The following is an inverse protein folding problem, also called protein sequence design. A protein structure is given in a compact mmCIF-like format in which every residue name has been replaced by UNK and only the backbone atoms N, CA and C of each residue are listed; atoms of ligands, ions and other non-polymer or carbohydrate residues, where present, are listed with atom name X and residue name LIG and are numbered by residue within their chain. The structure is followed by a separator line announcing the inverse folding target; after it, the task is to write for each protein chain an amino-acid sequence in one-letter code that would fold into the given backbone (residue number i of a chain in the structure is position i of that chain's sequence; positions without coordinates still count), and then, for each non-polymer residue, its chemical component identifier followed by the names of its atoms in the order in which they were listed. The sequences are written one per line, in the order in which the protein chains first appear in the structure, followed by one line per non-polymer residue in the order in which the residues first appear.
data_IF_382601193206
#
_entry.id   IF_382601193206
#
_cell.length_a   1.000
_cell.length_b   1.000
_cell.length_c   1.000
_cell.angle_alpha   90.00
_cell.angle_beta   90.00
_cell.angle_gamma   90.00
#
_symmetry.space_group_name_H-M   'P 1'
#
loop_
_entity.id
_entity.type
_entity.pdbx_description
1 polymer ?
#
# COMPACT_ATOMS: atom_id res chain seq x y z
N UNK A 1 -53.17 20.54 5.77
CA UNK A 1 -52.56 21.61 6.71
C UNK A 1 -52.35 20.38 8.05
N UNK A 2 -51.43 20.90 8.30
CA UNK A 2 -50.58 20.15 9.43
C UNK A 2 -51.66 20.79 11.02
N UNK A 3 -52.22 20.01 11.73
CA UNK A 3 -53.00 20.09 13.14
C UNK A 3 -52.16 21.01 13.52
N UNK A 4 -52.39 21.78 14.55
CA UNK A 4 -51.54 22.38 15.31
C UNK A 4 -51.56 22.24 16.84
N UNK A 5 -50.35 21.71 17.39
CA UNK A 5 -50.21 21.01 18.79
C UNK A 5 -51.18 21.95 19.85
N UNK A 6 -52.09 21.27 20.28
CA UNK A 6 -52.65 21.82 21.20
C UNK A 6 -53.00 21.17 22.45
N UNK A 7 -52.81 21.85 23.66
CA UNK A 7 -53.11 21.41 25.17
C UNK A 7 -54.19 20.15 24.98
N UNK A 8 -54.60 19.29 25.86
CA UNK A 8 -55.65 17.93 25.54
C UNK A 8 -56.04 17.60 27.60
N UNK A 9 -56.69 17.16 28.11
CA UNK A 9 -57.12 16.89 28.90
C UNK A 9 -57.01 15.23 28.66
N UNK A 10 -56.13 15.09 29.90
CA UNK A 10 -55.97 13.42 29.89
C UNK A 10 -56.71 13.29 31.27
N UNK A 11 -57.88 11.97 30.98
CA UNK A 11 -58.63 11.55 32.40
C UNK A 11 -57.93 10.54 33.08
N UNK A 12 -56.83 9.60 32.66
CA UNK A 12 -56.66 8.54 32.90
C UNK A 12 -55.63 9.11 34.04
N UNK A 13 -54.67 10.09 33.60
CA UNK A 13 -53.67 10.75 34.38
C UNK A 13 -54.46 12.29 35.55
N UNK A 14 -55.17 12.57 34.79
CA UNK A 14 -56.01 13.85 35.78
C UNK A 14 -55.19 15.09 35.31
N UNK A 15 -54.55 14.94 34.09
CA UNK A 15 -53.64 15.94 33.82
C UNK A 15 -54.14 16.92 32.80
N UNK A 16 -53.28 17.60 32.12
CA UNK A 16 -53.86 18.26 30.89
C UNK A 16 -52.14 18.19 30.38
N UNK A 17 -52.18 17.83 29.18
CA UNK A 17 -51.26 17.17 27.92
C UNK A 17 -50.91 18.18 26.60
N UNK A 18 -49.79 18.16 26.15
CA UNK A 18 -49.40 18.46 24.46
C UNK A 18 -47.99 17.69 24.27
N UNK A 19 -48.01 17.41 22.92
CA UNK A 19 -46.94 16.73 22.44
C UNK A 19 -46.32 17.73 21.54
N UNK A 20 -45.16 18.05 21.85
CA UNK A 20 -44.32 18.79 20.75
C UNK A 20 -43.21 18.21 19.82
N UNK A 21 -43.29 18.17 18.31
CA UNK A 21 -42.80 17.36 18.02
C UNK A 21 -41.49 18.01 17.27
N UNK A 22 -40.41 17.96 17.45
CA UNK A 22 -39.28 18.94 17.23
C UNK A 22 -38.25 17.92 16.24
N UNK A 23 -37.79 19.33 15.06
CA UNK A 23 -36.91 19.20 13.90
C UNK A 23 -36.26 17.81 14.21
N UNK A 24 -35.31 17.65 15.13
CA UNK A 24 -34.60 16.76 15.32
C UNK A 24 -35.47 14.94 15.89
N UNK A 25 -36.48 15.29 15.54
CA UNK A 25 -37.41 13.64 15.55
C UNK A 25 -38.02 13.59 16.94
N UNK A 26 -37.15 14.29 17.94
CA UNK A 26 -37.55 13.91 19.42
C UNK A 26 -38.89 14.57 19.85
N UNK A 27 -39.84 13.90 20.76
CA UNK A 27 -40.79 14.19 20.80
C UNK A 27 -40.80 14.67 22.67
N UNK A 28 -40.67 16.26 22.55
CA UNK A 28 -41.25 16.22 24.35
C UNK A 28 -42.23 16.61 24.81
N UNK A 29 -42.99 16.29 25.65
CA UNK A 29 -44.30 16.42 26.74
C UNK A 29 -44.61 17.36 27.74
N UNK A 30 -45.62 18.11 27.44
CA UNK A 30 -46.59 18.61 28.81
C UNK A 30 -46.96 17.90 29.38
N UNK A 31 -46.81 18.46 30.97
CA UNK A 31 -48.02 17.33 31.62
C UNK A 31 -48.15 18.47 32.98
N UNK A 32 -49.40 19.01 32.91
CA UNK A 32 -49.43 20.09 34.14
C UNK A 32 -51.07 19.92 34.72
N UNK A 33 -50.77 20.27 35.62
CA UNK A 33 -52.63 20.16 36.41
C UNK A 33 -53.70 21.26 35.70
N UNK A 34 -52.96 22.54 35.82
CA UNK A 34 -54.15 23.57 35.90
C UNK A 34 -53.46 23.88 34.08
N UNK A 35 -54.29 24.56 33.39
CA UNK A 35 -54.54 24.29 32.12
C UNK A 35 -53.53 25.57 31.43
N UNK A 36 -53.53 26.46 32.05
CA UNK A 36 -52.66 27.52 32.40
C UNK A 36 -51.60 27.69 32.18
N UNK A 37 -50.93 26.40 32.57
CA UNK A 37 -49.50 26.47 33.01
C UNK A 37 -48.85 25.29 31.68
N UNK A 38 -50.08 24.22 31.36
CA UNK A 38 -49.55 23.71 30.30
C UNK A 38 -49.61 24.18 28.74
N UNK A 39 -50.46 25.43 28.79
CA UNK A 39 -50.39 26.37 27.76
C UNK A 39 -49.03 27.48 27.60
N UNK A 40 -48.56 27.48 29.10
CA UNK A 40 -47.19 28.20 28.92
C UNK A 40 -46.09 27.75 28.75
N UNK A 41 -46.12 25.93 28.90
CA UNK A 41 -44.88 24.86 28.68
C UNK A 41 -44.94 24.57 27.40
N UNK A 42 -46.91 24.91 26.82
CA UNK A 42 -46.57 24.47 24.80
C UNK A 42 -45.89 25.28 23.99
N UNK A 43 -45.69 26.48 24.81
CA UNK A 43 -45.62 28.33 23.90
C UNK A 43 -44.43 27.99 24.24
N UNK A 44 -43.69 27.81 25.13
CA UNK A 44 -42.20 27.78 25.30
C UNK A 44 -41.53 26.59 24.40
N UNK A 45 -42.32 25.47 24.24
CA UNK A 45 -41.48 24.47 23.84
C UNK A 45 -41.89 24.70 22.33
N UNK A 46 -43.06 25.25 21.50
CA UNK A 46 -42.98 25.94 20.20
C UNK A 46 -41.78 27.11 20.35
N UNK A 47 -41.57 27.96 21.00
CA UNK A 47 -40.63 29.07 20.91
C UNK A 47 -39.13 28.15 20.75
N UNK A 48 -39.35 27.15 21.26
CA UNK A 48 -37.85 26.19 20.96
C UNK A 48 -37.71 25.90 19.73
N UNK A 49 -39.04 25.20 19.23
CA UNK A 49 -39.51 24.73 17.89
C UNK A 49 -38.79 25.41 17.30
N UNK A 50 -38.82 27.09 16.92
CA UNK A 50 -38.75 28.03 16.23
C UNK A 50 -37.57 28.47 15.96
N UNK A 51 -36.67 28.37 17.52
CA UNK A 51 -35.54 28.41 17.01
C UNK A 51 -34.41 27.67 16.60
N UNK A 52 -34.68 26.54 17.12
CA UNK A 52 -34.19 25.69 15.88
C UNK A 52 -34.55 25.52 14.67
N UNK A 53 -33.36 25.78 14.15
CA UNK A 53 -33.08 25.62 12.66
C UNK A 53 -33.95 24.70 12.36
N UNK A 54 -34.57 24.71 11.20
CA UNK A 54 -35.05 23.35 10.42
C UNK A 54 -34.15 22.77 10.27
N UNK A 55 -34.72 21.24 10.55
CA UNK A 55 -33.42 20.08 10.37
C UNK A 55 -33.39 19.99 9.24
N UNK A 56 -32.06 19.88 8.25
CA UNK A 56 -32.00 19.61 7.02
C UNK A 56 -32.77 18.51 6.79
N UNK A 57 -33.75 18.46 5.37
CA UNK A 57 -34.71 18.06 4.93
C UNK A 57 -34.29 16.26 4.64
N UNK A 58 -32.76 16.44 4.68
CA UNK A 58 -32.21 15.27 4.39
C UNK A 58 -32.42 14.58 5.98
N UNK A 59 -33.33 13.38 5.89
CA UNK A 59 -32.70 12.33 6.83
C UNK A 59 -32.15 11.32 6.34
N UNK A 60 -30.67 11.93 6.97
CA UNK A 60 -29.32 11.50 6.48
C UNK A 60 -29.65 10.30 7.00
N UNK A 61 -29.88 9.23 6.19
CA UNK A 61 -30.01 7.57 6.34
C UNK A 61 -28.75 7.54 6.80
N UNK A 62 -28.33 7.30 8.66
CA UNK A 62 -27.22 6.56 9.22
C UNK A 62 -26.74 5.34 8.32
N UNK A 63 -25.34 5.89 7.73
CA UNK A 63 -24.76 4.91 7.25
C UNK A 63 -24.24 3.98 7.81
N UNK A 64 -23.98 2.65 7.89
CA UNK A 64 -23.20 1.66 8.36
C UNK A 64 -21.45 1.92 8.27
N UNK A 65 -20.87 1.12 8.89
CA UNK A 65 -19.01 1.49 8.31
C UNK A 65 -19.10 0.53 7.03
N UNK A 66 -19.61 -0.45 6.87
CA UNK A 66 -19.82 -1.17 5.38
C UNK A 66 -20.21 -0.63 4.20
N UNK A 67 -21.23 0.57 4.62
CA UNK A 67 -21.95 1.02 3.46
C UNK A 67 -20.94 2.47 3.43
N UNK A 68 -20.08 2.63 4.28
CA UNK A 68 -19.37 3.53 3.55
C UNK A 68 -18.04 3.22 2.96
N UNK A 69 -17.54 1.85 3.27
CA UNK A 69 -16.69 1.08 2.79
C UNK A 69 -17.16 0.71 1.15
N UNK A 70 -18.69 0.29 1.00
CA UNK A 70 -18.54 -0.20 -0.20
C UNK A 70 -18.86 1.08 -1.12
N UNK A 71 -19.31 2.12 -0.74
CA UNK A 71 -18.96 3.58 -1.11
C UNK A 71 -17.87 4.14 -1.91
N UNK A 72 -16.88 3.76 -0.63
CA UNK A 72 -15.55 4.25 -1.00
C UNK A 72 -15.13 3.57 -1.96
N UNK A 73 -14.77 1.78 -2.10
CA UNK A 73 -14.65 0.77 -2.99
C UNK A 73 -15.10 1.51 -4.09
N UNK A 74 -16.45 1.78 -4.48
CA UNK A 74 -17.08 2.06 -5.53
C UNK A 74 -16.74 2.85 -6.09
N UNK A 75 -16.19 3.85 -5.69
CA UNK A 75 -15.75 5.04 -5.72
C UNK A 75 -13.76 4.87 -6.48
N UNK A 76 -13.32 3.92 -6.28
CA UNK A 76 -11.97 3.86 -6.22
C UNK A 76 -11.61 4.08 -5.21
N UNK A 77 -11.77 3.97 -4.03
CA UNK A 77 -11.00 4.25 -3.19
C UNK A 77 -9.73 5.79 -3.10
N UNK A 78 -10.91 6.89 -3.21
CA UNK A 78 -9.88 8.02 -3.72
C UNK A 78 -9.69 8.54 -2.02
N UNK A 79 -7.80 9.38 -2.47
CA UNK A 79 -7.53 9.72 -1.43
C UNK A 79 -7.72 11.32 -1.34
N UNK A 80 -8.60 11.66 -0.14
CA UNK A 80 -9.48 12.97 -0.67
C UNK A 80 -8.51 14.10 0.29
N UNK A 81 -7.48 13.72 0.67
CA UNK A 81 -6.52 14.99 1.74
C UNK A 81 -5.36 15.32 0.50
N UNK A 82 -5.80 17.11 0.43
CA UNK A 82 -5.06 17.58 -0.64
C UNK A 82 -3.56 17.87 -0.24
N UNK A 83 -2.78 17.17 -0.56
CA UNK A 83 -1.09 18.00 -0.53
C UNK A 83 -0.65 19.45 -0.75
N UNK A 84 -0.22 19.61 0.23
CA UNK A 84 0.41 20.83 -0.22
C UNK A 84 1.24 21.27 -1.43
N UNK A 85 1.38 20.32 -2.24
CA UNK A 85 1.68 19.93 -3.55
C UNK A 85 0.64 19.73 -4.50
N UNK A 86 -0.62 19.00 -4.03
CA UNK A 86 -1.71 18.90 -4.81
C UNK A 86 -2.74 19.07 -4.92
N UNK A 87 -3.86 19.22 -5.43
CA UNK A 87 -5.42 19.07 -5.12
C UNK A 87 -6.24 18.52 -5.92
N UNK A 88 -5.56 17.43 -6.59
CA UNK A 88 -6.18 16.41 -7.64
C UNK A 88 -6.40 14.90 -6.74
N UNK A 89 -7.53 14.66 -6.73
CA UNK A 89 -7.45 13.25 -6.21
C UNK A 89 -6.70 12.32 -6.80
N UNK A 90 -5.75 11.52 -6.20
CA UNK A 90 -4.93 10.51 -6.53
C UNK A 90 -6.07 9.26 -6.91
N UNK A 91 -5.59 8.45 -7.88
CA UNK A 91 -6.01 7.12 -8.32
C UNK A 91 -5.25 6.25 -8.14
N UNK A 92 -5.68 5.30 -7.14
CA UNK A 92 -5.18 4.33 -6.38
C UNK A 92 -4.84 3.46 -7.44
N UNK A 93 -3.31 2.71 -7.22
CA UNK A 93 -3.65 1.44 -8.01
C UNK A 93 -4.27 0.02 -7.84
N UNK A 94 -4.84 -0.81 -8.90
CA UNK A 94 -5.38 -1.53 -8.55
C UNK A 94 -4.66 -2.72 -7.58
N UNK A 95 -4.00 -2.95 -7.13
CA UNK A 95 -3.58 -3.60 -5.89
C UNK A 95 -3.17 -2.80 -5.01
N UNK A 96 -3.53 -1.63 -4.38
CA UNK A 96 -3.76 -0.91 -3.60
C UNK A 96 -4.97 -0.85 -3.12
N UNK A 97 -5.93 -0.79 -3.83
CA UNK A 97 -7.64 -1.52 -3.80
C UNK A 97 -7.60 -2.58 -3.35
N UNK A 98 -6.91 -3.68 -4.09
CA UNK A 98 -7.11 -4.92 -3.59
C UNK A 98 -6.77 -4.93 -2.09
N UNK A 99 -5.92 -4.47 -1.75
CA UNK A 99 -4.94 -5.04 -0.35
C UNK A 99 -5.82 -3.90 0.83
N UNK A 100 -6.21 -2.94 0.54
CA UNK A 100 -7.50 -2.25 1.14
C UNK A 100 -9.04 -3.00 1.59
N UNK A 101 -9.26 -3.62 0.09
CA UNK A 101 -10.33 -4.57 0.31
C UNK A 101 -10.11 -6.07 1.43
N UNK A 102 -8.72 -6.43 1.01
CA UNK A 102 -8.71 -7.65 1.71
C UNK A 102 -8.45 -6.96 3.59
N UNK A 103 -7.44 -5.79 3.89
CA UNK A 103 -7.40 -5.44 5.35
C UNK A 103 -8.70 -5.14 5.85
N UNK A 104 -9.22 -4.24 5.42
CA UNK A 104 -10.80 -3.91 5.67
C UNK A 104 -11.81 -4.82 5.97
N UNK A 105 -11.71 -5.73 5.00
CA UNK A 105 -12.64 -6.97 5.10
C UNK A 105 -12.11 -8.03 6.16
N UNK A 106 -11.11 -8.14 6.61
CA UNK A 106 -10.62 -9.02 7.75
C UNK A 106 -10.55 -8.52 9.34
N UNK A 107 -9.83 -7.01 9.37
CA UNK A 107 -10.07 -6.63 10.33
C UNK A 107 -11.13 -5.77 10.68
N UNK A 108 -11.73 -5.03 9.80
CA UNK A 108 -12.71 -4.39 10.49
C UNK A 108 -14.53 -4.45 9.85
N UNK A 109 -14.56 -4.80 8.86
CA UNK A 109 -15.78 -5.27 8.75
C UNK A 109 -16.76 -6.46 10.02
N UNK A 110 -16.08 -7.34 10.26
CA UNK A 110 -16.12 -8.05 11.23
C UNK A 110 -16.68 -7.70 12.33
N UNK A 111 -15.71 -6.82 12.81
CA UNK A 111 -15.96 -6.41 14.03
C UNK A 111 -16.83 -4.85 14.38
N UNK A 112 -16.92 -4.12 12.97
CA UNK A 112 -17.69 -2.49 13.65
C UNK A 112 -18.54 -2.87 11.94
N UNK A 113 -18.61 -3.76 11.15
CA UNK A 113 -18.91 -3.33 9.85
C UNK A 113 -20.35 -2.86 9.74
N UNK A 114 -21.42 -3.72 10.52
CA UNK A 114 -22.86 -3.39 10.79
C UNK A 114 -23.07 -2.21 11.96
N UNK A 115 -22.24 -1.43 12.46
CA UNK A 115 -22.19 -0.48 13.40
C UNK A 115 -22.33 1.09 12.19
N UNK A 116 -23.87 2.00 13.26
CA UNK A 116 -23.49 3.10 12.24
C UNK A 116 -22.40 4.06 12.80
N UNK A 117 -21.75 4.14 11.84
CA UNK A 117 -20.42 5.20 11.80
C UNK A 117 -20.78 6.83 12.30
N UNK A 118 -22.11 7.37 12.58
CA UNK A 118 -22.32 8.63 12.89
C UNK A 118 -22.57 8.12 14.95
N UNK A 119 -22.59 6.85 14.84
CA UNK A 119 -23.20 6.43 16.68
C UNK A 119 -21.86 6.09 17.21
N UNK A 120 -20.80 5.67 16.44
CA UNK A 120 -19.64 4.91 16.97
C UNK A 120 -18.81 5.94 17.60
N UNK A 121 -18.29 5.47 18.69
CA UNK A 121 -17.26 6.82 19.31
C UNK A 121 -15.88 5.92 19.11
N UNK A 122 -15.19 7.27 18.95
CA UNK A 122 -13.39 7.28 18.91
C UNK A 122 -12.63 6.16 19.36
N UNK A 123 -13.08 5.93 20.86
CA UNK A 123 -12.58 4.80 21.84
C UNK A 123 -13.27 3.40 21.41
N UNK A 124 -14.01 3.22 20.41
CA UNK A 124 -14.73 1.55 20.06
C UNK A 124 -13.39 1.38 19.06
N UNK A 125 -13.13 2.16 18.45
CA UNK A 125 -12.37 2.33 16.86
C UNK A 125 -10.72 1.99 17.74
N UNK A 126 -10.37 2.85 18.78
CA UNK A 126 -9.14 2.12 19.49
C UNK A 126 -9.22 0.88 19.95
N UNK A 127 -10.30 0.26 20.64
CA UNK A 127 -10.32 -0.52 21.17
C UNK A 127 -9.98 -2.02 19.95
N UNK A 128 -10.82 -1.78 18.69
CA UNK A 128 -10.21 -2.47 17.44
C UNK A 128 -9.32 -2.35 17.53
N UNK A 129 -8.31 -1.30 17.33
CA UNK A 129 -7.18 -1.51 16.70
C UNK A 129 -5.69 -2.36 17.53
N UNK A 130 -6.37 -1.96 19.34
CA UNK A 130 -6.10 -2.41 20.23
C UNK A 130 -5.80 -4.14 20.17
N UNK A 131 -7.04 -4.80 19.84
CA UNK A 131 -7.40 -5.98 19.31
C UNK A 131 -5.98 -6.30 18.72
N UNK A 132 -6.32 -5.62 17.63
CA UNK A 132 -5.63 -5.92 16.28
C UNK A 132 -3.92 -6.34 16.94
N UNK A 133 -3.30 -5.11 17.68
CA UNK A 133 -2.12 -5.26 18.16
C UNK A 133 -1.86 -6.44 19.03
N UNK A 134 -2.60 -7.07 20.42
CA UNK A 134 -3.24 -8.24 20.76
C UNK A 134 -2.73 -8.99 20.02
N UNK A 135 -3.38 -9.46 19.28
CA UNK A 135 -4.13 -10.31 17.96
C UNK A 135 -2.09 -10.40 17.15
N UNK A 136 -1.10 -9.56 17.62
CA UNK A 136 0.63 -9.33 16.99
C UNK A 136 0.40 -9.31 15.80
N UNK A 137 -0.57 -8.55 15.15
CA UNK A 137 -0.69 -7.77 13.52
C UNK A 137 0.78 -6.43 14.13
N UNK A 138 1.40 -6.47 12.49
CA UNK A 138 2.63 -5.48 12.64
C UNK A 138 2.24 -3.86 12.66
N UNK A 139 2.64 -3.35 13.38
CA UNK A 139 2.89 -1.38 13.46
C UNK A 139 2.14 -1.40 12.05
N UNK A 140 2.79 -1.62 11.17
CA UNK A 140 2.75 -1.04 9.93
C UNK A 140 1.39 -1.54 9.15
N UNK A 141 0.79 -2.82 9.58
CA UNK A 141 -0.55 -2.82 9.03
C UNK A 141 -1.91 -2.19 9.85
N UNK A 142 -1.42 -1.96 11.42
CA UNK A 142 -2.49 -1.23 11.83
C UNK A 142 -2.41 0.01 11.25
N UNK A 143 -1.45 0.19 11.56
CA UNK A 143 -0.97 2.21 10.57
C UNK A 143 -2.27 2.00 9.15
N UNK A 144 -1.85 1.14 8.33
CA UNK A 144 -2.66 1.18 7.24
C UNK A 144 -4.12 0.70 6.92
N UNK A 145 -4.38 -0.63 7.92
CA UNK A 145 -6.31 -0.59 8.17
C UNK A 145 -6.50 0.67 9.07
N UNK A 146 -6.09 1.49 9.80
CA UNK A 146 -6.67 2.82 9.97
C UNK A 146 -6.60 3.88 8.91
N UNK A 147 -5.45 4.01 8.28
CA UNK A 147 -5.41 4.58 7.07
C UNK A 147 -6.60 4.79 6.08
N UNK A 148 -6.78 3.54 5.90
CA UNK A 148 -8.00 3.17 4.71
C UNK A 148 -9.27 3.78 5.46
N UNK A 149 -9.52 3.05 6.66
CA UNK A 149 -11.11 3.42 7.20
C UNK A 149 -10.78 5.16 7.20
N UNK A 150 -9.86 5.67 8.09
CA UNK A 150 -10.38 7.45 7.92
C UNK A 150 -10.31 8.08 6.57
N UNK A 151 -9.79 7.43 5.29
CA UNK A 151 -10.09 7.55 3.85
C UNK A 151 -11.16 7.25 3.86
N UNK A 152 -11.95 6.20 4.13
CA UNK A 152 -13.04 6.12 3.50
C UNK A 152 -14.34 6.73 4.65
N UNK A 153 -13.76 7.20 5.77
CA UNK A 153 -14.61 8.39 6.32
C UNK A 153 -14.84 9.30 6.15
N UNK A 154 -13.41 9.92 6.04
CA UNK A 154 -13.73 11.38 5.22
C UNK A 154 -13.69 11.84 4.26
N UNK A 155 -14.00 10.47 2.97
CA UNK A 155 -14.89 10.70 1.85
C UNK A 155 -16.09 10.98 2.38
N UNK A 156 -16.79 9.59 2.65
CA UNK A 156 -18.55 10.08 3.35
C UNK A 156 -18.58 11.38 3.83
N UNK A 157 -17.94 12.18 5.05
CA UNK A 157 -17.74 13.47 5.47
C UNK A 157 -18.08 14.20 4.45
N UNK A 158 -16.99 14.16 3.46
CA UNK A 158 -16.87 15.24 2.85
C UNK A 158 -18.21 15.05 1.50
N UNK A 159 -18.59 14.23 0.98
CA UNK A 159 -20.14 14.13 0.70
C UNK A 159 -21.19 14.33 1.30
N UNK A 160 -21.01 14.69 2.79
CA UNK A 160 -22.19 15.22 3.59
C UNK A 160 -22.60 13.77 3.70
N UNK A 161 -22.61 12.30 3.48
CA UNK A 161 -23.04 10.93 3.85
C UNK A 161 -23.55 10.94 5.46
N UNK A 162 -22.31 11.19 5.94
CA UNK A 162 -21.89 11.39 7.59
C UNK A 162 -21.62 12.57 8.02
N UNK A 163 -21.82 12.61 9.29
CA UNK A 163 -21.47 14.02 10.36
C UNK A 163 -20.55 13.83 10.50
N UNK A 164 -19.86 13.59 11.22
CA UNK A 164 -18.86 13.05 12.06
C UNK A 164 -18.11 12.23 11.59
N UNK A 165 -16.43 12.31 11.54
CA UNK A 165 -15.42 11.15 10.86
C UNK A 165 -14.68 10.60 12.56
N UNK A 166 -15.41 9.59 12.96
CA UNK A 166 -14.66 8.90 14.18
C UNK A 166 -13.52 8.13 14.22
N UNK A 167 -12.53 8.47 12.94
CA UNK A 167 -11.56 7.66 12.71
C UNK A 167 -10.32 8.70 12.94
N UNK A 168 -10.68 9.58 12.60
CA UNK A 168 -9.88 10.96 12.59
C UNK A 168 -9.29 11.12 13.75
N UNK A 169 -9.47 10.83 15.32
CA UNK A 169 -8.90 11.47 16.34
C UNK A 169 -8.37 10.05 17.05
N UNK A 170 -8.30 8.67 16.45
CA UNK A 170 -8.22 7.60 17.05
C UNK A 170 -6.98 7.14 17.14
N UNK A 171 -6.17 6.89 18.73
CA UNK A 171 -4.99 6.91 18.78
C UNK A 171 -4.97 5.45 18.69
N UNK A 172 -3.92 5.09 17.74
CA UNK A 172 -2.90 3.94 17.53
C UNK A 172 -1.82 3.35 18.93
N UNK A 173 -2.12 1.93 18.98
CA UNK A 173 -1.16 1.03 20.54
C UNK A 173 0.29 1.64 20.04
N UNK A 174 1.00 1.55 21.14
CA UNK A 174 2.56 1.75 20.66
C UNK A 174 2.80 0.83 19.50
N UNK A 175 4.24 1.68 19.29
CA UNK A 175 4.93 1.23 18.15
C UNK A 175 5.80 -0.30 18.77
N UNK A 176 5.63 -1.11 18.06
CA UNK A 176 6.55 -2.00 18.01
C UNK A 176 7.78 -2.39 17.28
N UNK A 177 8.93 -2.15 17.74
CA UNK A 177 10.41 -2.28 16.31
C UNK A 177 10.01 -2.80 15.65
N UNK A 178 10.06 -2.79 14.26
CA UNK A 178 9.70 -3.42 12.68
C UNK A 178 11.37 -4.50 12.98
N UNK A 179 10.71 -5.55 12.42
CA UNK A 179 12.17 -6.45 12.01
C UNK A 179 13.24 -5.60 11.11
N UNK A 180 14.80 -5.14 11.29
CA UNK A 180 15.51 -4.50 10.86
C UNK A 180 15.45 -5.20 9.37
N UNK A 181 15.75 -4.68 8.16
CA UNK A 181 16.24 -5.07 7.18
C UNK A 181 17.10 -6.08 6.96
N UNK A 182 17.70 -7.03 5.90
CA UNK A 182 18.79 -7.63 5.75
C UNK A 182 18.89 -7.32 4.75
N UNK A 183 20.53 -7.71 4.48
CA UNK A 183 21.49 -7.57 3.41
C UNK A 183 22.64 -8.61 3.71
N UNK A 184 22.81 -9.12 2.20
CA UNK A 184 23.70 -10.12 2.67
C UNK A 184 25.31 -9.09 2.74
N UNK A 185 25.98 -10.42 2.90
CA UNK A 185 27.27 -9.78 3.60
C UNK A 185 28.32 -9.94 2.53
N UNK A 186 29.26 -9.44 2.46
CA UNK A 186 30.45 -10.14 1.00
C UNK A 186 30.16 -11.91 0.85
N UNK A 187 30.67 -12.45 2.19
CA UNK A 187 30.82 -13.88 2.39
C UNK A 187 29.82 -15.05 1.86
N UNK A 188 28.39 -13.97 2.38
CA UNK A 188 26.89 -14.75 2.49
C UNK A 188 26.81 -14.37 0.85
N UNK A 189 26.80 -13.08 0.02
CA UNK A 189 27.00 -13.34 -1.48
C UNK A 189 27.92 -14.06 -1.83
N UNK A 190 29.31 -14.09 -2.08
CA UNK A 190 30.21 -14.99 -2.54
C UNK A 190 29.50 -16.19 -2.75
N UNK A 191 29.33 -16.96 -1.48
CA UNK A 191 28.70 -18.22 -1.12
C UNK A 191 27.25 -18.84 -1.92
N UNK A 192 26.61 -17.58 -2.47
CA UNK A 192 25.28 -17.60 -2.87
C UNK A 192 25.93 -17.42 -4.41
N UNK A 193 26.92 -16.59 -5.00
CA UNK A 193 27.52 -16.39 -6.19
C UNK A 193 28.38 -17.76 -6.98
N UNK A 194 28.99 -18.65 -5.98
CA UNK A 194 29.80 -19.72 -6.50
C UNK A 194 28.83 -21.08 -5.89
N UNK A 195 28.29 -20.91 -5.14
CA UNK A 195 27.80 -22.13 -4.25
C UNK A 195 26.18 -22.65 -4.77
N UNK A 196 25.33 -21.34 -4.72
CA UNK A 196 23.88 -21.66 -5.14
C UNK A 196 23.17 -21.42 -6.03
N UNK A 197 24.00 -20.00 -6.52
CA UNK A 197 23.01 -19.59 -7.63
C UNK A 197 23.81 -21.05 -9.11
N UNK A 198 24.42 -21.22 -9.00
CA UNK A 198 24.82 -22.28 -10.04
C UNK A 198 24.12 -24.06 -10.31
N UNK A 199 23.72 -23.93 -8.90
CA UNK A 199 22.90 -25.21 -8.81
C UNK A 199 21.47 -24.62 -8.92
N UNK A 200 20.77 -23.73 -9.22
CA UNK A 200 19.84 -23.46 -8.96
C UNK A 200 19.17 -23.61 -10.42
N UNK A 201 17.62 -23.64 -10.82
CA UNK A 201 17.52 -23.82 -12.39
C UNK A 201 17.30 -22.57 -13.03
N UNK A 202 17.53 -21.09 -12.36
CA UNK A 202 17.37 -20.07 -12.67
C UNK A 202 18.67 -18.98 -12.33
N UNK A 203 19.85 -19.40 -12.53
CA UNK A 203 20.99 -18.53 -12.28
C UNK A 203 21.20 -17.29 -12.82
N UNK A 204 20.59 -17.11 -14.36
CA UNK A 204 20.50 -15.52 -14.56
C UNK A 204 19.32 -14.59 -13.45
N UNK A 205 18.39 -15.77 -13.39
CA UNK A 205 17.56 -14.10 -12.59
C UNK A 205 18.44 -14.01 -11.48
N UNK A 206 19.03 -14.91 -10.38
CA UNK A 206 19.35 -14.74 -9.51
C UNK A 206 20.98 -13.86 -9.50
N UNK A 207 21.68 -13.65 -10.53
CA UNK A 207 22.80 -13.05 -10.37
C UNK A 207 21.99 -11.70 -11.10
N UNK A 208 21.13 -11.74 -11.87
CA UNK A 208 20.45 -10.50 -12.28
C UNK A 208 20.02 -9.40 -10.79
N UNK A 209 19.58 -10.23 -10.61
CA UNK A 209 18.77 -9.20 -9.18
C UNK A 209 19.84 -9.50 -8.12
N UNK A 210 20.75 -10.22 -7.92
CA UNK A 210 21.62 -9.66 -6.80
C UNK A 210 22.60 -8.72 -7.91
N UNK A 211 22.96 -8.32 -8.76
CA UNK A 211 23.99 -7.63 -9.62
C UNK A 211 23.63 -6.28 -9.91
N UNK A 212 22.35 -6.24 -10.06
CA UNK A 212 21.99 -5.04 -10.89
C UNK A 212 20.49 -4.50 -9.73
N UNK A 213 20.33 -5.15 -8.63
CA UNK A 213 19.08 -4.51 -7.53
C UNK A 213 18.07 -4.37 -8.40
N UNK A 214 17.77 -4.91 -8.55
CA UNK A 214 16.20 -4.88 -9.56
C UNK A 214 15.25 -4.86 -8.17
N UNK A 215 13.94 -4.28 -8.38
CA UNK A 215 12.53 -4.15 -7.58
C UNK A 215 12.04 -5.74 -8.06
N UNK A 216 11.78 -7.27 -7.17
CA UNK A 216 11.13 -8.21 -7.48
C UNK A 216 9.88 -7.85 -8.64
N UNK A 217 9.36 -6.86 -8.70
CA UNK A 217 8.82 -6.83 -9.97
C UNK A 217 9.20 -6.42 -11.02
N UNK A 218 10.23 -5.89 -11.21
CA UNK A 218 11.14 -5.20 -12.21
C UNK A 218 11.75 -6.45 -12.56
N UNK A 219 12.43 -7.63 -11.91
CA UNK A 219 13.06 -8.56 -12.02
C UNK A 219 12.56 -9.49 -13.08
N UNK A 220 10.91 -9.70 -12.15
CA UNK A 220 10.25 -11.18 -12.91
C UNK A 220 9.44 -10.24 -14.29
N UNK A 221 9.58 -8.94 -14.64
CA UNK A 221 8.60 -8.00 -15.79
C UNK A 221 9.91 -8.15 -16.78
N UNK A 222 11.03 -8.19 -16.53
CA UNK A 222 12.24 -8.03 -17.22
C UNK A 222 11.82 -8.23 -19.10
N UNK A 223 12.05 -7.97 -20.17
CA UNK A 223 11.75 -8.60 -21.22
C UNK A 223 13.24 -7.82 -21.95
N UNK A 224 13.35 -9.11 -23.04
CA UNK A 224 14.26 -8.90 -24.01
C UNK A 224 14.69 -7.34 -24.70
N UNK A 225 13.68 -6.74 -25.13
CA UNK A 225 14.32 -5.55 -26.02
C UNK A 225 14.52 -4.59 -24.68
N UNK A 226 14.60 -4.89 -23.57
CA UNK A 226 15.61 -3.82 -23.14
C UNK A 226 16.55 -4.45 -21.64
N UNK A 227 17.53 -5.49 -22.72
CA UNK A 227 18.34 -6.14 -22.34
C UNK A 227 19.06 -6.55 -23.51
N UNK A 228 20.53 -5.34 -23.48
CA UNK A 228 21.56 -5.30 -24.62
C UNK A 228 22.70 -6.19 -24.29
N UNK A 229 23.11 -7.42 -24.58
CA UNK A 229 24.20 -7.96 -24.04
C UNK A 229 25.34 -8.55 -25.32
N UNK A 230 24.57 -7.90 -26.76
CA UNK A 230 25.80 -8.27 -27.88
C UNK A 230 26.50 -7.04 -28.15
N UNK A 231 26.09 -5.63 -27.57
CA UNK A 231 27.12 -4.72 -27.92
C UNK A 231 28.23 -4.93 -26.93
N UNK A 232 29.23 -4.17 -27.38
CA UNK A 232 30.27 -3.53 -26.30
C UNK A 232 30.39 -2.84 -25.27
N UNK A 233 29.07 -2.40 -25.20
CA UNK A 233 28.82 -1.69 -23.76
C UNK A 233 27.86 -2.38 -23.47
N UNK A 234 27.34 -3.50 -23.37
CA UNK A 234 26.45 -4.59 -22.65
C UNK A 234 25.29 -3.72 -21.29
N UNK A 235 24.41 -3.93 -21.92
CA UNK A 235 23.49 -2.96 -20.73
C UNK A 235 22.08 -3.19 -20.65
N UNK A 236 21.76 -2.99 -19.34
CA UNK A 236 20.11 -3.37 -18.99
C UNK A 236 19.38 -2.31 -18.63
N UNK A 237 18.14 -1.78 -19.33
CA UNK A 237 17.23 -0.92 -19.27
C UNK A 237 16.05 -0.99 -18.40
N UNK A 238 15.72 -0.41 -16.91
CA UNK A 238 14.56 -1.18 -16.19
C UNK A 238 13.43 0.05 -16.74
N UNK A 239 12.75 -0.59 -17.64
CA UNK A 239 11.72 0.45 -17.96
C UNK A 239 10.24 0.13 -17.95
N UNK A 240 9.96 -1.13 -17.57
CA UNK A 240 8.85 -1.76 -17.12
C UNK A 240 8.88 -2.61 -15.63
N UNK A 241 8.19 -3.11 -15.24
CA UNK A 241 7.45 -3.63 -14.51
C UNK A 241 6.33 -4.84 -14.41
N UNK A 242 6.08 -5.98 -13.76
CA UNK A 242 5.01 -6.81 -14.30
C UNK A 242 3.80 -5.75 -13.30
N UNK A 243 2.63 -5.56 -13.32
CA UNK A 243 1.71 -5.23 -12.74
C UNK A 243 0.97 -6.80 -12.61
N UNK A 244 0.75 -6.77 -11.31
CA UNK A 244 0.11 -8.27 -10.44
C UNK A 244 -1.36 -7.67 -9.60
N UNK A 245 -1.88 -8.60 -9.65
CA UNK A 245 -3.24 -7.97 -9.10
C UNK A 245 -4.14 -10.00 -8.50
N UNK A 246 -4.01 -10.09 -7.00
CA UNK A 246 -4.45 -10.89 -6.34
C UNK A 246 -3.58 -12.20 -7.28
N UNK A 247 -1.90 -11.66 -7.06
CA UNK A 247 -1.12 -12.81 -7.47
C UNK A 247 -1.40 -13.47 -8.98
N UNK A 248 -1.78 -12.78 -9.79
CA UNK A 248 -1.95 -12.81 -10.94
C UNK A 248 -1.44 -11.59 -11.93
N UNK A 249 -0.48 -11.85 -13.14
CA UNK A 249 0.00 -11.16 -13.89
C UNK A 249 -0.97 -10.40 -14.96
N UNK A 250 -1.62 -9.18 -14.90
CA UNK A 250 -1.96 -8.38 -15.27
C UNK A 250 -1.85 -7.97 -16.65
N UNK A 251 -0.34 -7.63 -16.96
CA UNK A 251 0.42 -6.67 -18.05
C UNK A 251 1.74 -5.88 -17.22
N UNK A 252 1.99 -5.46 -18.17
CA UNK A 252 3.98 -4.88 -17.21
C UNK A 252 2.87 -3.44 -17.01
N UNK A 253 3.82 -2.26 -16.12
CA UNK A 253 3.11 -1.17 -15.78
C UNK A 253 4.84 0.00 -16.02
N UNK A 254 4.91 1.13 -16.37
CA UNK A 254 6.00 1.75 -15.69
C UNK A 254 6.64 2.13 -14.31
N UNK A 255 7.99 1.98 -14.14
CA UNK A 255 8.19 2.16 -12.63
C UNK A 255 7.47 3.44 -11.94
N UNK A 256 6.93 3.01 -10.53
CA UNK A 256 5.89 4.08 -10.14
C UNK A 256 6.51 5.20 -10.30
N UNK A 257 8.09 5.85 -10.33
CA UNK A 257 8.90 7.66 -10.45
C UNK A 257 9.50 7.07 -11.52
N UNK A 258 9.99 8.37 -11.91
CA UNK A 258 10.65 8.83 -13.07
C UNK A 258 12.73 8.00 -12.98
N UNK A 259 12.54 8.56 -11.45
CA UNK A 259 13.72 7.42 -11.25
C UNK A 259 14.13 6.10 -11.24
N UNK A 260 13.01 5.61 -11.18
CA UNK A 260 12.81 4.22 -11.71
C UNK A 260 13.07 3.74 -12.99
N UNK A 261 13.21 4.64 -13.69
CA UNK A 261 13.19 4.49 -15.25
C UNK A 261 15.01 4.44 -15.02
N UNK A 262 15.98 3.94 -15.26
CA UNK A 262 17.50 3.79 -15.08
C UNK A 262 18.29 2.51 -16.68
N UNK A 263 19.41 2.90 -16.53
CA UNK A 263 20.10 2.28 -17.35
C UNK A 263 21.11 1.67 -16.70
N UNK A 264 21.82 0.46 -16.46
CA UNK A 264 22.60 -0.18 -15.71
C UNK A 264 23.93 -1.07 -16.39
N UNK A 265 24.60 -0.58 -16.42
CA UNK A 265 25.82 -1.58 -17.49
C UNK A 265 26.25 -2.72 -16.55
N UNK A 266 26.06 -4.03 -17.63
CA UNK A 266 26.38 -5.18 -17.10
C UNK A 266 27.91 -5.64 -16.64
N UNK A 267 27.88 -6.57 -15.56
CA UNK A 267 29.20 -7.39 -15.53
C UNK A 267 29.44 -8.68 -16.37
N UNK A 268 30.73 -8.72 -16.75
CA UNK A 268 31.02 -9.35 -17.62
C UNK A 268 30.47 -10.85 -17.23
N UNK A 269 30.42 -11.44 -16.25
CA UNK A 269 30.05 -12.17 -15.88
C UNK A 269 28.49 -12.61 -16.05
N UNK A 270 27.59 -11.32 -15.45
CA UNK A 270 26.28 -11.31 -15.88
C UNK A 270 26.02 -11.64 -17.48
N UNK A 271 26.79 -10.74 -17.89
CA UNK A 271 26.51 -10.78 -19.73
C UNK A 271 26.35 -12.67 -20.11
N UNK A 272 27.52 -13.12 -19.65
CA UNK A 272 28.19 -14.79 -19.87
C UNK A 272 26.80 -15.53 -19.29
N UNK A 273 25.81 -15.44 -17.88
CA UNK A 273 25.21 -15.83 -17.57
C UNK A 273 23.94 -15.75 -18.65
N UNK A 274 23.38 -14.48 -18.85
CA UNK A 274 22.47 -13.89 -19.58
C UNK A 274 22.52 -14.65 -21.27
N UNK A 275 23.57 -14.84 -21.60
CA UNK A 275 23.75 -15.90 -22.88
C UNK A 275 23.59 -16.70 -23.14
N UNK A 276 24.30 -17.33 -21.85
CA UNK A 276 23.56 -18.65 -21.85
C UNK A 276 22.18 -19.21 -21.83
N UNK A 277 21.43 -18.04 -20.70
CA UNK A 277 20.09 -18.29 -20.49
C UNK A 277 19.45 -18.31 -21.83
N UNK A 278 19.64 -17.47 -22.76
CA UNK A 278 19.10 -16.82 -23.59
C UNK A 278 19.13 -17.87 -24.89
N UNK A 279 19.98 -18.51 -24.86
CA UNK A 279 20.35 -19.94 -25.54
C UNK A 279 19.73 -21.31 -25.11
N UNK A 280 19.35 -21.24 -24.28
CA UNK A 280 18.52 -22.32 -23.02
C UNK A 280 17.19 -22.25 -23.23
N UNK A 281 16.90 -21.18 -23.58
CA UNK A 281 15.76 -20.12 -23.91
C UNK A 281 15.21 -20.66 -25.36
N UNK A 282 16.08 -20.79 -26.21
CA UNK A 282 15.82 -20.74 -28.20
C UNK A 282 15.60 -22.83 -27.71
N UNK A 283 16.63 -22.99 -27.21
CA UNK A 283 16.07 -25.04 -26.96
C UNK A 283 15.17 -25.06 -26.72
N UNK A 284 14.68 -24.64 -25.38
CA UNK A 284 13.09 -24.99 -24.71
C UNK A 284 12.03 -24.06 -25.39
N UNK A 285 12.20 -23.60 -26.83
CA UNK A 285 11.01 -22.49 -27.86
C UNK A 285 10.33 -22.35 -26.79
N UNK A 286 10.97 -21.32 -25.48
CA UNK A 286 10.40 -20.09 -24.66
C UNK A 286 11.56 -18.76 -25.36
N UNK A 287 12.12 -18.72 -25.77
CA UNK A 287 12.57 -17.58 -26.64
C UNK A 287 11.49 -16.51 -27.15
N UNK A 288 11.14 -15.71 -27.04
CA UNK A 288 10.73 -14.48 -28.35
C UNK A 288 11.42 -13.19 -27.95
N UNK A 289 11.74 -12.06 -29.38
CA UNK A 289 12.36 -11.20 -29.34
C UNK A 289 11.87 -10.12 -28.17
N UNK A 290 10.35 -9.83 -28.52
CA UNK A 290 9.75 -9.27 -27.80
C UNK A 290 9.45 -9.71 -25.91
N UNK A 291 9.80 -11.12 -26.02
CA UNK A 291 9.79 -11.94 -24.61
C UNK A 291 9.86 -11.26 -23.38
N UNK A 292 9.75 -12.14 -22.37
CA UNK A 292 10.16 -12.14 -20.74
C UNK A 292 11.79 -12.74 -21.10
N UNK A 293 12.81 -11.98 -19.96
CA UNK A 293 13.98 -12.81 -20.10
C UNK A 293 13.63 -13.87 -19.04
N UNK A 294 12.71 -13.87 -17.80
CA UNK A 294 12.81 -15.08 -17.42
C UNK A 294 11.26 -15.42 -17.23
N UNK A 295 10.45 -16.06 -18.51
CA UNK A 295 9.21 -16.65 -18.45
C UNK A 295 9.43 -18.08 -17.70
N UNK A 296 7.90 -18.45 -17.14
CA UNK A 296 8.02 -19.74 -16.50
C UNK A 296 7.21 -20.72 -18.15
N UNK A 297 7.39 -21.69 -17.52
CA UNK A 297 6.93 -22.83 -19.11
C UNK A 297 6.20 -22.78 -19.50
N UNK A 298 5.20 -21.36 -19.49
CA UNK A 298 3.54 -21.28 -19.66
C UNK A 298 3.70 -19.51 -20.61
N UNK A 299 5.28 -19.07 -20.92
CA UNK A 299 5.87 -17.81 -21.32
C UNK A 299 5.29 -16.91 -20.49
N UNK A 300 4.66 -17.33 -19.25
CA UNK A 300 4.65 -15.71 -18.66
C UNK A 300 5.25 -15.53 -17.20
N UNK A 301 5.48 -14.45 -17.22
CA UNK A 301 6.33 -13.66 -15.94
C UNK A 301 6.09 -14.72 -14.58
N UNK A 302 6.88 -14.52 -13.91
CA UNK A 302 6.79 -15.57 -12.49
C UNK A 302 5.90 -14.06 -11.41
N UNK A 303 4.77 -15.03 -10.90
CA UNK A 303 4.39 -14.41 -10.03
C UNK A 303 5.42 -14.00 -8.54
N UNK A 304 5.02 -13.02 -8.08
CA UNK A 304 5.77 -12.17 -6.42
C UNK A 304 5.89 -13.43 -5.24
N UNK A 305 5.02 -14.52 -5.41
CA UNK A 305 4.39 -15.48 -4.18
C UNK A 305 5.58 -16.52 -4.71
N UNK A 306 5.55 -16.69 -5.87
CA UNK A 306 6.54 -17.74 -6.96
C UNK A 306 8.15 -17.30 -6.31
N UNK A 307 8.03 -16.21 -7.02
CA UNK A 307 9.65 -15.48 -6.71
C UNK A 307 10.64 -15.69 -5.39
N UNK A 308 9.17 -14.98 -4.30
CA UNK A 308 9.89 -15.20 -3.36
C UNK A 308 10.09 -17.06 -2.40
N UNK A 309 9.13 -17.60 -2.72
CA UNK A 309 9.27 -19.05 -2.56
C UNK A 309 10.29 -20.05 -3.32
N UNK A 310 10.64 -19.06 -4.10
CA UNK A 310 11.97 -19.86 -5.29
C UNK A 310 13.25 -19.23 -4.18
N UNK A 311 13.45 -18.51 -4.49
CA UNK A 311 14.43 -17.54 -3.87
C UNK A 311 14.76 -18.02 -2.15
N UNK A 312 13.43 -18.28 -1.29
CA UNK A 312 13.49 -18.68 -0.12
C UNK A 312 14.00 -20.13 -0.23
N UNK A 313 13.76 -20.77 -1.11
CA UNK A 313 14.32 -22.60 -1.39
C UNK A 313 15.98 -22.54 -1.91
N UNK A 314 16.43 -21.62 -2.43
CA UNK A 314 17.68 -21.18 -2.69
C UNK A 314 18.73 -20.59 -1.62
N UNK A 315 18.14 -19.81 -0.78
CA UNK A 315 18.79 -19.54 0.51
C UNK A 315 19.18 -20.52 1.74
N UNK A 316 18.14 -21.48 1.70
CA UNK A 316 18.18 -22.55 2.32
C UNK A 316 18.97 -23.97 1.89
N UNK A 317 19.13 -23.84 0.68
CA UNK A 317 20.04 -24.64 0.07
C UNK A 317 21.49 -24.44 0.41
N UNK A 318 21.57 -23.49 0.68
CA UNK A 318 23.03 -22.75 0.64
C UNK A 318 23.26 -22.48 2.52
N UNK A 319 22.32 -23.05 3.37
CA UNK A 319 22.62 -22.47 4.49
C UNK A 319 22.38 -21.23 5.03
N UNK A 320 21.79 -20.45 4.43
CA UNK A 320 21.42 -18.81 4.47
C UNK A 320 20.00 -18.91 5.57
N UNK A 321 19.73 -20.38 5.59
CA UNK A 321 18.29 -20.08 6.00
C UNK A 321 16.81 -19.68 5.32
N UNK A 322 15.73 -19.78 5.88
CA UNK A 322 14.18 -19.42 5.30
C UNK A 322 13.73 -18.31 5.09
N UNK A 323 14.39 -17.15 5.76
CA UNK A 323 13.75 -15.86 5.91
C UNK A 323 14.29 -15.09 5.34
N UNK A 324 14.60 -15.11 4.50
CA UNK A 324 14.99 -14.21 2.98
C UNK A 324 13.82 -14.42 1.99
N UNK A 325 13.95 -13.01 1.65
CA UNK A 325 12.93 -12.38 -0.04
C UNK A 325 13.60 -11.81 -0.57
N UNK A 326 12.82 -11.39 -2.07
CA UNK A 326 13.23 -11.32 -3.16
C UNK A 326 13.66 -9.51 -2.89
N UNK A 327 13.44 -9.03 -2.01
CA UNK A 327 13.38 -7.09 -1.67
C UNK A 327 15.01 -7.68 -1.13
N UNK A 328 15.57 -8.44 -0.76
CA UNK A 328 16.95 -8.21 -0.10
C UNK A 328 18.13 -8.74 -0.78
N UNK A 329 17.64 -9.48 -1.92
CA UNK A 329 18.82 -9.12 -3.10
C UNK A 329 19.05 -7.26 -3.38
N UNK A 330 17.64 -7.01 -3.66
CA UNK A 330 18.27 -5.43 -3.84
C UNK A 330 19.41 -4.61 -2.47
N UNK A 331 18.80 -4.97 -1.52
CA UNK A 331 19.07 -4.39 -0.43
C UNK A 331 20.87 -4.72 -0.22
N UNK A 332 20.42 -5.95 -1.08
CA UNK A 332 22.22 -6.40 -0.77
C UNK A 332 23.35 -5.95 -2.03
N UNK A 333 22.41 -5.62 -2.81
CA UNK A 333 23.10 -4.79 -4.19
C UNK A 333 23.26 -3.49 -3.61
N UNK A 334 22.37 -2.55 -2.87
CA UNK A 334 22.61 -1.50 -2.41
C UNK A 334 24.17 -1.30 -1.27
N UNK A 335 23.80 -2.34 -0.27
CA UNK A 335 24.73 -2.96 1.23
C UNK A 335 26.43 -2.50 0.52
N UNK A 336 26.44 -3.52 -0.43
CA UNK A 336 27.56 -4.41 -1.36
C UNK A 336 28.17 -3.13 -2.39
N UNK A 337 27.39 -2.60 -2.96
CA UNK A 337 28.08 -1.71 -4.04
C UNK A 337 28.53 -0.03 -2.94
N UNK A 338 27.74 -0.17 -2.29
CA UNK A 338 27.89 1.44 -1.00
C UNK A 338 29.24 1.20 0.25
N UNK A 339 29.74 0.42 0.13
CA UNK A 339 30.71 -0.26 0.95
C UNK A 339 32.37 -0.04 -0.39
N UNK A 340 31.59 -0.42 -1.46
CA UNK A 340 32.60 -0.09 -2.75
C UNK A 340 33.22 1.71 -3.32
N UNK A 341 32.03 2.07 -2.94
CA UNK A 341 31.72 3.05 -3.58
C UNK A 341 31.30 4.50 -2.87
N UNK A 342 32.36 5.33 -2.54
CA UNK A 342 32.25 6.58 -1.43
C UNK A 342 31.29 7.89 -1.95
N UNK A 343 30.12 7.30 -2.71
CA UNK A 343 29.35 8.16 -3.45
C UNK A 343 27.83 8.17 -2.72
N UNK A 344 27.25 8.68 -1.93
CA UNK A 344 26.06 8.43 -2.40
C UNK A 344 25.03 8.82 -3.28
N UNK A 345 25.56 9.70 -3.83
CA UNK A 345 24.18 10.21 -5.18
C UNK A 345 24.22 9.14 -6.11
N UNK A 346 25.71 8.49 -6.25
CA UNK A 346 25.83 7.27 -7.57
C UNK A 346 25.33 6.24 -6.56
N UNK A 347 25.24 5.94 -5.28
CA UNK A 347 24.45 4.91 -4.82
C UNK A 347 22.83 5.18 -4.99
N UNK A 348 22.25 6.06 -4.46
CA UNK A 348 21.04 6.44 -4.79
C UNK A 348 20.83 6.44 -6.04
N UNK A 349 21.44 6.65 -7.42
CA UNK A 349 21.07 6.36 -8.84
C UNK A 349 21.13 5.21 -9.25
N UNK A 350 22.05 4.66 -8.34
CA UNK A 350 21.81 3.09 -9.14
C UNK A 350 20.81 2.20 -7.99
N UNK A 351 20.27 2.46 -6.81
CA UNK A 351 19.46 2.05 -6.21
C UNK A 351 17.88 3.10 -7.37
N UNK A 352 17.76 3.63 -7.84
CA UNK A 352 16.84 4.51 -8.07
C UNK A 352 15.92 4.88 -7.06
N UNK A 353 16.34 5.59 -5.90
CA UNK A 353 15.93 6.08 -4.59
C UNK A 353 15.34 7.26 -4.70
N UNK A 354 13.78 7.71 -4.51
CA UNK A 354 13.64 9.36 -4.72
C UNK A 354 14.17 10.15 -3.28
N UNK A 355 14.23 9.73 -2.14
CA UNK A 355 14.57 10.05 -0.90
C UNK A 355 15.88 10.32 -0.86
N UNK A 356 16.81 11.71 -1.74
CA UNK A 356 17.63 11.57 -0.79
C UNK A 356 17.51 13.09 -1.39
N UNK A 357 17.49 13.95 0.09
CA UNK A 357 16.82 15.35 0.18
C UNK A 357 17.33 16.05 -0.91
N UNK A 358 16.62 16.31 -2.14
CA UNK A 358 16.32 17.72 -3.38
C UNK A 358 17.31 17.13 -4.11
N UNK A 359 16.64 16.97 -5.17
CA UNK A 359 17.10 17.18 -6.93
C UNK A 359 16.25 16.55 -7.95
N UNK A 360 14.96 18.13 -7.95
CA UNK A 360 13.57 16.93 -9.08
C UNK A 360 13.82 17.81 -10.28
N UNK A 361 14.68 19.02 -10.63
CA UNK A 361 14.79 19.65 -11.77
C UNK A 361 15.48 19.66 -12.67
N UNK A 362 16.53 18.76 -12.61
CA UNK A 362 17.38 18.56 -14.20
C UNK A 362 17.94 17.16 -14.08
N UNK A 363 17.34 16.29 -15.22
CA UNK A 363 17.86 14.89 -15.44
C UNK A 363 16.99 14.72 -16.62
N UNK A 364 16.70 14.96 -17.82
CA UNK A 364 16.45 14.65 -19.19
C UNK A 364 17.42 13.30 -19.34
N UNK A 365 16.80 12.52 -20.43
CA UNK A 365 16.20 11.35 -20.55
C UNK A 365 17.17 10.61 -21.50
N UNK A 366 18.63 11.13 -21.26
CA UNK A 366 19.93 10.47 -22.42
C UNK A 366 21.25 10.09 -21.09
N UNK A 367 21.07 9.06 -20.50
CA UNK A 367 22.06 8.76 -19.64
C UNK A 367 22.94 7.46 -20.02
N UNK A 368 24.14 7.82 -20.05
CA UNK A 368 25.39 6.35 -20.25
C UNK A 368 24.96 4.98 -19.38
N UNK A 369 25.14 4.31 -19.57
CA UNK A 369 24.88 3.10 -18.56
C UNK A 369 25.67 3.10 -17.55
N UNK A 370 25.15 3.14 -16.35
CA UNK A 370 25.66 3.27 -15.53
C UNK A 370 26.96 2.82 -15.13
N UNK A 371 28.30 2.57 -15.02
CA UNK A 371 29.12 1.70 -14.72
C UNK A 371 29.82 1.33 -13.06
N UNK A 372 28.96 2.16 -12.30
CA UNK A 372 29.69 2.14 -10.79
C UNK A 372 29.60 0.87 -10.70
N UNK A 373 28.37 0.08 -10.87
CA UNK A 373 27.87 -0.78 -10.56
C UNK A 373 28.71 -1.86 -10.76
N UNK A 374 29.43 -2.30 -11.98
CA UNK A 374 30.43 -2.90 -12.77
C UNK A 374 31.68 -2.64 -11.89
N UNK A 375 31.80 -1.53 -11.63
CA UNK A 375 33.07 -1.31 -11.06
C UNK A 375 33.55 -2.14 -9.30
N UNK A 376 32.02 -1.83 -9.02
CA UNK A 376 31.85 -2.05 -7.43
C UNK A 376 31.77 -4.03 -7.65
N UNK A 377 31.24 -4.35 -8.17
CA UNK A 377 31.36 -6.45 -9.00
C UNK A 377 33.02 -6.74 -9.02
N UNK A 378 33.88 -5.68 -9.71
CA UNK A 378 34.73 -6.42 -10.07
C UNK A 378 35.79 -6.10 -8.86
N UNK A 379 35.64 -4.98 -7.72
CA UNK A 379 36.30 -4.82 -6.31
C UNK A 379 36.05 -5.89 -5.56
N UNK A 380 34.71 -6.23 -5.82
CA UNK A 380 34.45 -7.44 -4.57
C UNK A 380 34.74 -8.47 -5.10
N UNK A 381 34.46 -8.81 -6.07
CA UNK A 381 35.04 -10.31 -6.80
C UNK A 381 36.31 -10.65 -7.17
N UNK A 382 37.27 -9.63 -7.42
CA UNK A 382 38.98 -9.49 -7.15
C UNK A 382 39.53 -10.04 -5.95
N UNK A 383 38.99 -9.45 -4.59
CA UNK A 383 39.26 -9.42 -3.40
C UNK A 383 39.58 -10.79 -3.31
N UNK A 384 40.77 -11.67 -3.53
CA UNK A 384 40.78 -13.10 -3.19
C UNK A 384 40.29 -13.45 -1.93
N UNK A 385 39.68 -14.52 -1.47
CA UNK A 385 39.54 -15.06 -0.01
C UNK A 385 41.28 -15.51 0.25
N UNK A 386 41.50 -14.62 1.63
CA UNK A 386 42.51 -14.83 2.06
C UNK A 386 43.89 -13.89 2.41
N UNK A 387 44.07 -12.55 2.40
CA UNK A 387 44.75 -11.86 2.84
C UNK A 387 44.04 -10.82 3.87
N UNK A 388 44.35 -11.56 5.02
CA UNK A 388 44.29 -11.15 6.34
C UNK A 388 45.68 -11.80 7.10
#
# INVERSE_FOLDING_TARGET
MARKPSVRWNESKQRWMAWVRFPDGTRRKVERVEKADAQADLDELLALRAQEQAPDPRRTKQLTFNEVLDDWFEAGCPNVAPTRTSRHARQKSPNTIANARQLLGTSVRPVIGHQWVDRTTTERLEALFQDMAENKYATSTIDRTWNYLNQACQHAQRARRIRTNPAADVLLPARRPSKPRKSLNLEQAEKLITKGIPKDPRPAMWLTGLMCGLRPGELAGLRWPFVDIDSDEPSLTIAERVLEVEDKYVGQASPKTERGKRRMALHPLLVAALIRHREEQKILGLYEDEGFVFPTRNGTPMTMSNLRRAFKTLCKSTGLGDDWTTYELRHSFVSLVSDQLDDLVKVADLAGHVDTRTTEGYRHSVRPALPHAVDAWNGLLERRPGAN
#
